data_IF_798142963174
#
_entry.id   IF_798142963174
#
_cell.length_a   1.000
_cell.length_b   1.000
_cell.length_c   1.000
_cell.angle_alpha   90.00
_cell.angle_beta   90.00
_cell.angle_gamma   90.00
#
_symmetry.space_group_name_H-M   'P 1'
#
loop_
_entity.id
_entity.type
_entity.pdbx_description
1 polymer ?
#
# COMPACT_ATOMS: atom_id res chain seq x y z
N UNK A 1 12.31 -0.55 -25.31
CA UNK A 1 12.25 -1.48 -23.48
C UNK A 1 10.76 -1.92 -24.07
N UNK A 2 11.21 -3.64 -23.22
CA UNK A 2 9.95 -4.35 -23.36
C UNK A 2 9.16 -4.55 -22.61
N UNK A 3 8.03 -4.61 -22.66
CA UNK A 3 6.83 -4.49 -21.36
C UNK A 3 7.25 -5.74 -20.27
N UNK A 4 8.05 -6.71 -20.08
CA UNK A 4 8.34 -7.88 -19.76
C UNK A 4 9.72 -6.46 -18.42
N UNK A 5 10.19 -5.78 -19.28
CA UNK A 5 11.65 -5.18 -18.92
C UNK A 5 10.75 -4.00 -17.75
N UNK A 6 9.97 -3.37 -18.26
CA UNK A 6 8.63 -2.34 -17.43
C UNK A 6 8.65 -2.57 -16.33
N UNK A 7 7.68 -4.41 -16.37
CA UNK A 7 7.12 -4.68 -14.91
C UNK A 7 8.47 -5.41 -14.18
N UNK A 8 9.62 -6.12 -14.93
CA UNK A 8 10.65 -6.21 -13.81
C UNK A 8 11.42 -4.78 -13.14
N UNK A 9 11.39 -3.73 -13.85
CA UNK A 9 11.81 -2.27 -13.06
C UNK A 9 10.83 -2.18 -12.36
N UNK A 10 9.71 -2.19 -12.31
CA UNK A 10 8.87 -1.52 -11.57
C UNK A 10 8.77 -2.23 -9.81
N UNK A 11 8.80 -3.42 -10.07
CA UNK A 11 9.01 -4.38 -8.97
C UNK A 11 10.24 -4.12 -8.21
N UNK A 12 11.56 -4.24 -8.86
CA UNK A 12 12.35 -3.78 -8.50
C UNK A 12 13.15 -2.43 -7.87
N UNK A 13 12.37 -1.57 -8.14
CA UNK A 13 11.78 0.06 -7.65
C UNK A 13 11.63 0.01 -6.23
N UNK A 14 10.33 -0.94 -6.20
CA UNK A 14 9.41 -1.08 -4.71
C UNK A 14 10.39 -1.76 -4.12
N UNK A 15 10.84 -2.72 -4.44
CA UNK A 15 11.79 -3.84 -3.34
C UNK A 15 13.28 -2.77 -2.73
N UNK A 16 13.66 -1.87 -3.82
CA UNK A 16 14.63 -1.08 -3.72
C UNK A 16 14.32 0.16 -2.46
N UNK A 17 13.07 0.85 -2.93
CA UNK A 17 12.65 1.81 -1.76
C UNK A 17 11.94 0.88 -0.34
N UNK A 18 12.03 -0.26 -0.17
CA UNK A 18 11.58 -0.44 0.75
C UNK A 18 12.73 -1.00 1.95
N UNK A 19 14.06 -1.40 0.95
CA UNK A 19 15.52 -1.47 1.66
C UNK A 19 15.70 -0.17 1.97
N UNK A 20 15.32 0.80 0.85
CA UNK A 20 16.08 2.63 1.74
C UNK A 20 15.40 3.31 3.08
N UNK A 21 14.11 2.82 2.92
CA UNK A 21 13.34 3.29 4.12
C UNK A 21 13.76 2.66 5.10
N UNK A 22 13.99 0.91 5.26
CA UNK A 22 14.42 0.93 6.20
C UNK A 22 16.28 1.22 7.23
N UNK A 23 17.15 2.09 6.06
CA UNK A 23 18.17 2.66 6.32
C UNK A 23 18.53 4.01 6.89
N UNK A 24 16.98 4.62 6.75
CA UNK A 24 17.35 6.09 6.94
C UNK A 24 16.41 6.45 8.82
N UNK A 25 15.96 4.86 9.11
CA UNK A 25 15.21 4.76 10.36
C UNK A 25 16.53 4.73 11.38
N UNK A 26 17.50 4.71 11.01
CA UNK A 26 19.14 3.87 12.16
C UNK A 26 19.61 5.70 12.27
N UNK A 27 19.43 6.59 11.36
CA UNK A 27 20.50 7.95 11.93
C UNK A 27 19.48 8.82 12.19
N UNK A 28 17.84 8.92 12.42
CA UNK A 28 17.24 10.13 13.18
C UNK A 28 16.67 9.83 14.76
N UNK A 29 17.40 8.90 15.44
CA UNK A 29 17.30 9.21 16.97
C UNK A 29 18.30 10.18 17.88
N UNK A 30 18.92 10.75 17.17
CA UNK A 30 19.61 12.25 17.77
C UNK A 30 19.66 13.08 17.70
N UNK A 31 18.45 14.31 17.85
CA UNK A 31 17.93 15.63 18.22
C UNK A 31 17.02 15.76 19.33
N UNK A 32 17.25 16.00 20.43
CA UNK A 32 16.89 16.56 21.71
C UNK A 32 16.26 18.04 21.63
N UNK A 33 14.72 17.55 21.76
CA UNK A 33 13.93 18.83 22.02
C UNK A 33 14.23 19.68 23.04
N UNK A 34 14.62 21.20 22.92
CA UNK A 34 14.30 21.77 24.07
C UNK A 34 12.91 22.68 24.12
N UNK A 35 12.61 22.75 25.61
CA UNK A 35 11.06 23.08 25.61
C UNK A 35 10.71 25.14 25.83
N UNK A 36 10.15 25.56 25.35
CA UNK A 36 9.56 27.02 25.10
C UNK A 36 8.50 26.86 26.26
N UNK A 37 8.88 28.02 27.03
CA UNK A 37 7.63 28.01 28.52
C UNK A 37 6.71 28.99 27.81
N UNK A 38 5.90 29.18 28.26
CA UNK A 38 4.38 29.64 28.18
C UNK A 38 4.43 30.71 29.38
N UNK A 39 4.01 32.08 29.08
CA UNK A 39 3.77 33.12 30.59
C UNK A 39 2.38 33.02 29.96
N UNK A 40 1.72 33.69 31.53
CA UNK A 40 -0.17 33.87 31.29
C UNK A 40 -0.23 35.35 31.92
N UNK A 41 -1.54 35.58 31.37
CA UNK A 41 -2.42 36.61 32.51
C UNK A 41 -2.36 37.97 32.08
N UNK A 42 -3.43 38.64 31.86
CA UNK A 42 -3.82 39.77 31.96
C UNK A 42 -5.53 39.94 31.58
N UNK A 43 -6.38 40.54 32.35
CA UNK A 43 -8.18 40.16 32.63
C UNK A 43 -8.08 41.91 32.06
N UNK A 44 -9.20 42.12 31.27
CA UNK A 44 -10.41 43.44 31.12
C UNK A 44 -11.34 42.81 30.69
N UNK A 45 -12.26 43.32 31.86
CA UNK A 45 -13.60 43.07 31.46
C UNK A 45 -14.54 44.24 31.14
N UNK A 46 -15.20 44.78 30.17
CA UNK A 46 -16.03 46.13 30.39
C UNK A 46 -17.70 45.87 29.64
N UNK A 47 -18.27 46.03 30.21
CA UNK A 47 -20.16 46.04 30.34
C UNK A 47 -21.10 45.57 29.04
N UNK A 48 -22.31 45.19 29.62
CA UNK A 48 -23.08 44.96 28.66
C UNK A 48 -24.61 46.28 28.31
N UNK A 49 -25.12 45.82 26.79
CA UNK A 49 -25.76 46.66 26.65
C UNK A 49 -26.81 45.86 25.64
N UNK A 50 -28.00 45.84 26.20
CA UNK A 50 -29.41 45.46 25.27
C UNK A 50 -30.19 46.03 24.53
N UNK A 51 -30.52 45.54 23.35
CA UNK A 51 -31.60 45.47 22.80
C UNK A 51 -31.35 45.52 21.17
N UNK A 52 -32.28 45.10 20.22
CA UNK A 52 -33.85 44.51 20.42
C UNK A 52 -33.70 43.45 18.57
N UNK A 53 -34.76 42.51 19.46
CA UNK A 53 -35.05 41.30 18.59
C UNK A 53 -35.33 41.70 17.20
N UNK A 54 -34.65 41.44 16.40
CA UNK A 54 -35.76 41.15 14.29
C UNK A 54 -35.35 39.62 13.95
N UNK A 55 -36.35 38.86 13.65
CA UNK A 55 -36.34 37.65 12.93
C UNK A 55 -35.66 37.16 11.95
N UNK A 56 -34.70 36.26 12.18
CA UNK A 56 -33.66 36.01 10.89
C UNK A 56 -33.90 35.45 9.65
N UNK A 57 -33.89 35.99 8.77
CA UNK A 57 -33.93 36.00 7.38
C UNK A 57 -32.96 35.21 7.51
N UNK A 58 -32.94 33.88 6.48
CA UNK A 58 -32.49 32.42 6.62
C UNK A 58 -31.32 32.82 5.61
N UNK A 59 -30.08 33.54 6.17
CA UNK A 59 -29.07 33.67 5.09
C UNK A 59 -28.50 32.14 5.08
N UNK A 60 -28.36 31.46 3.95
CA UNK A 60 -27.47 30.20 3.76
C UNK A 60 -26.18 30.73 4.03
N UNK A 61 -25.52 30.39 5.26
CA UNK A 61 -23.80 31.40 5.75
C UNK A 61 -23.36 30.72 4.45
N UNK A 62 -22.60 31.55 3.44
CA UNK A 62 -21.55 31.15 2.30
C UNK A 62 -20.03 30.89 3.40
N UNK A 63 -19.72 29.71 3.26
CA UNK A 63 -18.51 29.49 4.24
C UNK A 63 -17.72 30.56 4.67
N UNK A 64 -17.68 30.83 5.92
CA UNK A 64 -16.85 31.43 6.49
C UNK A 64 -15.39 31.15 6.56
N UNK A 65 -15.01 30.43 5.88
CA UNK A 65 -13.47 29.29 5.87
C UNK A 65 -12.44 30.11 4.70
N UNK A 66 -11.77 31.18 5.03
CA UNK A 66 -10.28 31.60 4.13
C UNK A 66 -9.36 30.56 4.08
N UNK A 67 -9.98 29.54 4.37
CA UNK A 67 -8.41 28.39 4.59
C UNK A 67 -9.22 26.89 3.80
N UNK A 68 -8.54 26.36 3.43
CA UNK A 68 -9.33 25.37 2.82
C UNK A 68 -9.12 23.57 4.39
N UNK A 69 -9.87 22.88 3.78
CA UNK A 69 -10.48 21.79 4.86
C UNK A 69 -10.37 20.30 4.44
N UNK A 70 -9.72 19.58 5.12
CA UNK A 70 -9.98 18.27 4.48
C UNK A 70 -10.79 16.90 5.14
N UNK A 71 -11.90 16.61 5.46
CA UNK A 71 -11.73 15.34 6.41
C UNK A 71 -11.98 13.70 5.99
N UNK A 72 -11.76 12.88 6.57
CA UNK A 72 -11.96 11.56 6.01
C UNK A 72 -12.99 10.81 6.75
N UNK A 73 -14.12 10.29 5.62
CA UNK A 73 -15.06 9.67 6.13
C UNK A 73 -15.01 8.31 6.70
N UNK A 74 -13.94 8.02 5.96
CA UNK A 74 -13.81 6.17 5.93
C UNK A 74 -13.36 5.74 7.49
N UNK A 75 -14.11 4.71 7.90
CA UNK A 75 -13.29 3.87 8.71
C UNK A 75 -12.31 2.76 8.72
N UNK A 76 -11.07 3.14 9.17
CA UNK A 76 -10.18 2.77 9.31
C UNK A 76 -10.20 1.19 10.13
N UNK A 77 -9.65 0.28 9.79
CA UNK A 77 -10.17 -1.10 10.26
C UNK A 77 -8.75 -1.42 11.40
N UNK A 78 -9.62 -1.75 12.78
CA UNK A 78 -8.61 -1.56 13.81
C UNK A 78 -8.47 -3.14 14.16
N UNK A 79 -9.40 -3.88 13.74
CA UNK A 79 -9.12 -5.98 13.75
C UNK A 79 -7.64 -6.57 12.44
N UNK A 80 -7.73 -7.48 12.12
CA UNK A 80 -7.37 -8.41 11.16
C UNK A 80 -7.86 -8.01 10.22
N UNK A 81 -6.82 -7.51 9.22
CA UNK A 81 -7.09 -7.07 7.77
C UNK A 81 -6.41 -8.08 7.02
N UNK A 82 -6.86 -8.99 5.82
CA UNK A 82 -6.22 -9.39 4.51
C UNK A 82 -5.32 -8.29 3.76
N UNK A 83 -6.24 -7.28 3.72
CA UNK A 83 -5.32 -6.44 2.64
C UNK A 83 -5.09 -5.32 3.08
N UNK A 84 -4.05 -4.82 2.85
CA UNK A 84 -3.34 -3.66 3.57
C UNK A 84 -3.30 -2.24 2.47
N UNK A 85 -4.14 -2.60 1.48
CA UNK A 85 -4.35 -1.33 0.62
C UNK A 85 -6.27 -0.99 1.28
N UNK A 86 -6.29 0.06 1.57
CA UNK A 86 -7.77 0.35 2.00
C UNK A 86 -8.45 1.87 0.95
N UNK A 87 -9.52 1.97 0.14
CA UNK A 87 -10.27 2.43 0.00
C UNK A 87 -10.57 4.03 0.70
N UNK A 88 -10.31 4.98 0.62
CA UNK A 88 -10.23 5.74 1.10
C UNK A 88 -11.24 7.27 0.80
N UNK A 89 -12.62 7.70 1.69
CA UNK A 89 -13.24 8.50 1.10
C UNK A 89 -13.47 9.88 2.04
N UNK A 90 -13.26 10.72 1.00
CA UNK A 90 -12.90 12.10 1.95
C UNK A 90 -13.36 13.74 1.63
N UNK A 91 -13.72 14.36 2.22
CA UNK A 91 -14.65 15.92 1.83
C UNK A 91 -13.21 16.63 1.51
N UNK A 92 -13.21 17.73 0.63
CA UNK A 92 -12.26 18.47 0.74
C UNK A 92 -12.41 19.58 -0.12
N UNK A 93 -12.44 20.82 1.03
CA UNK A 93 -13.16 22.32 0.37
C UNK A 93 -12.02 22.99 0.53
N UNK A 94 -12.19 23.94 -0.45
CA UNK A 94 -11.20 25.13 -0.66
C UNK A 94 -10.90 26.21 0.27
N UNK A 95 -10.31 27.08 -0.01
CA UNK A 95 -10.47 28.60 0.50
C UNK A 95 -11.41 29.10 -0.32
N UNK A 96 -12.00 30.32 -0.13
CA UNK A 96 -13.38 30.92 -0.59
C UNK A 96 -12.15 31.59 -2.09
N UNK A 97 -12.68 31.48 -3.47
CA UNK A 97 -12.43 31.56 -4.71
C UNK A 97 -11.29 30.64 -4.98
N UNK A 98 -10.98 29.65 -4.17
CA UNK A 98 -9.50 29.01 -4.58
C UNK A 98 -10.76 27.40 -4.62
N UNK A 99 -9.43 26.55 -5.66
CA UNK A 99 -10.15 25.50 -6.09
C UNK A 99 -8.91 24.51 -5.28
N UNK A 100 -9.42 22.84 -5.20
CA UNK A 100 -7.59 22.18 -4.70
C UNK A 100 -7.34 21.77 -5.82
N UNK A 101 -5.89 21.56 -5.56
CA UNK A 101 -4.61 21.28 -6.59
C UNK A 101 -4.10 20.25 -5.96
N UNK A 102 -4.33 19.64 -4.85
CA UNK A 102 -3.59 18.95 -4.26
C UNK A 102 -4.36 18.27 -3.25
N UNK A 103 -4.27 16.69 -3.12
CA UNK A 103 -4.52 15.78 -2.00
C UNK A 103 -3.45 14.77 -1.94
N UNK A 104 -3.14 14.33 -0.57
CA UNK A 104 -1.76 13.64 -0.32
C UNK A 104 -1.69 12.97 0.80
N UNK A 105 -1.16 11.74 1.26
CA UNK A 105 -1.36 11.21 2.35
C UNK A 105 0.54 10.73 2.75
N UNK A 106 0.36 10.75 3.90
CA UNK A 106 1.63 10.34 4.73
C UNK A 106 1.42 9.69 5.73
N UNK A 107 2.34 8.31 5.94
CA UNK A 107 2.00 7.00 6.76
C UNK A 107 3.75 7.72 7.99
N UNK A 108 3.23 6.87 8.97
CA UNK A 108 4.65 7.43 10.20
C UNK A 108 5.55 8.39 9.84
N UNK A 109 5.09 9.64 9.23
CA UNK A 109 6.24 10.61 8.83
C UNK A 109 6.72 10.26 7.71
N UNK A 110 6.51 9.49 6.41
CA UNK A 110 6.82 9.12 4.90
C UNK A 110 7.04 10.52 4.19
N UNK A 111 7.60 10.15 2.95
CA UNK A 111 6.64 10.84 1.88
C UNK A 111 5.75 10.86 1.54
N UNK A 112 5.34 12.23 1.43
CA UNK A 112 3.98 12.17 0.86
C UNK A 112 3.60 11.37 -0.22
N UNK A 113 2.35 10.99 -0.92
CA UNK A 113 2.06 10.26 -1.84
C UNK A 113 0.29 10.31 -2.44
N UNK A 114 0.48 11.37 -3.43
CA UNK A 114 -0.83 12.08 -4.17
C UNK A 114 -1.76 11.14 -4.24
N UNK A 115 -3.06 10.87 -4.00
CA UNK A 115 -4.50 10.68 -3.77
C UNK A 115 -4.70 11.73 -5.20
N UNK A 116 -4.89 12.61 -5.32
CA UNK A 116 -5.35 13.72 -6.05
C UNK A 116 -4.42 14.89 -6.56
N UNK A 117 -3.99 15.29 -7.96
CA UNK A 117 -3.01 16.38 -8.31
C UNK A 117 -3.66 16.82 -9.57
N UNK A 118 -4.38 18.29 -9.76
CA UNK A 118 -5.02 18.79 -10.52
C UNK A 118 -3.97 19.21 -11.66
N UNK A 119 -4.10 19.16 -12.79
CA UNK A 119 -3.21 18.98 -14.10
C UNK A 119 -2.64 17.90 -14.26
N UNK A 120 -2.51 16.61 -13.47
CA UNK A 120 -1.97 15.46 -13.54
C UNK A 120 -0.13 16.23 -14.04
N UNK A 121 0.81 14.78 -14.27
CA UNK A 121 2.17 15.24 -13.88
C UNK A 121 2.89 13.89 -14.28
N UNK A 122 3.71 13.59 -14.28
CA UNK A 122 4.61 12.17 -14.38
C UNK A 122 3.86 11.76 -12.96
N UNK A 123 3.47 12.03 -12.06
CA UNK A 123 2.90 10.93 -11.16
C UNK A 123 1.67 10.50 -11.21
N UNK A 124 1.52 9.08 -10.89
CA UNK A 124 0.10 8.70 -10.95
C UNK A 124 -0.91 8.94 -9.90
N UNK A 125 -1.51 9.75 -9.84
CA UNK A 125 -2.28 9.73 -8.28
C UNK A 125 -2.91 8.38 -8.38
N UNK A 126 -2.88 7.84 -6.82
CA UNK A 126 -3.76 6.86 -5.95
C UNK A 126 -5.23 6.97 -6.17
N UNK A 127 -5.89 8.26 -6.88
CA UNK A 127 -7.29 8.24 -6.82
C UNK A 127 -7.55 9.23 -7.72
N UNK A 128 -8.70 9.68 -6.89
CA UNK A 128 -9.79 10.92 -7.47
C UNK A 128 -9.78 12.06 -6.87
N UNK A 129 -10.27 13.10 -6.80
CA UNK A 129 -10.74 14.51 -5.99
C UNK A 129 -12.08 13.71 -5.21
N UNK A 130 -11.98 13.29 -3.60
CA UNK A 130 -12.97 12.87 -2.86
C UNK A 130 -12.69 11.32 -2.81
N UNK A 131 -11.86 10.52 -3.62
CA UNK A 131 -11.79 9.17 -3.39
C UNK A 131 -10.63 8.52 -3.33
N UNK A 132 -9.75 7.70 -3.00
CA UNK A 132 -8.49 7.50 -3.05
C UNK A 132 -7.91 5.97 -2.46
N UNK A 133 -6.33 5.49 -2.68
CA UNK A 133 -5.80 4.78 -2.08
C UNK A 133 -5.13 4.87 -0.88
N UNK A 134 -5.22 4.30 -0.06
CA UNK A 134 -4.50 3.97 1.31
C UNK A 134 -3.37 3.00 1.33
N UNK A 135 -2.14 3.11 1.62
CA UNK A 135 -1.47 1.51 1.61
C UNK A 135 -1.23 1.77 3.46
N UNK A 136 -1.62 0.76 4.34
CA UNK A 136 -1.18 0.42 5.61
C UNK A 136 0.47 0.01 5.59
N UNK A 137 0.71 -0.01 6.66
CA UNK A 137 1.51 -0.82 7.50
C UNK A 137 1.23 -1.70 8.17
N UNK A 138 2.25 -2.73 8.33
CA UNK A 138 1.50 -3.84 9.26
C UNK A 138 2.11 -3.59 10.87
N UNK A 139 1.97 -2.71 11.47
CA UNK A 139 2.51 -1.84 12.87
C UNK A 139 1.49 -0.38 13.14
N UNK A 140 1.88 0.05 13.81
CA UNK A 140 0.85 1.15 13.89
C UNK A 140 0.92 2.45 12.89
N UNK A 141 0.18 2.66 12.40
CA UNK A 141 -0.18 3.82 11.67
C UNK A 141 -0.86 5.33 12.01
N UNK A 142 0.10 6.37 12.00
CA UNK A 142 0.08 7.79 12.08
C UNK A 142 -0.35 8.08 10.54
N UNK A 143 -1.47 8.47 9.92
CA UNK A 143 -1.81 8.80 8.53
C UNK A 143 -2.12 10.00 8.71
N UNK A 144 -1.57 11.20 7.43
CA UNK A 144 -1.79 12.37 7.68
C UNK A 144 -1.93 12.56 6.44
N UNK A 145 -3.60 12.91 6.21
CA UNK A 145 -3.75 13.31 4.60
C UNK A 145 -3.43 14.88 4.43
N UNK A 146 -2.82 15.57 3.59
CA UNK A 146 -3.19 16.63 3.28
C UNK A 146 -3.81 17.14 2.10
N UNK A 147 -4.42 18.50 2.03
CA UNK A 147 -5.08 19.16 0.79
C UNK A 147 -4.26 20.32 1.09
N UNK A 148 -3.88 20.70 -0.27
CA UNK A 148 -3.62 22.44 -0.97
C UNK A 148 -4.19 22.59 -2.22
N UNK A 149 -4.45 24.06 -1.95
CA UNK A 149 -5.35 24.85 -2.26
C UNK A 149 -4.83 25.27 -3.80
N UNK A 150 -5.19 26.17 -4.63
CA UNK A 150 -4.88 27.00 -6.32
C UNK A 150 -4.10 28.58 -4.99
N UNK A 151 -4.69 28.69 -4.05
CA UNK A 151 -4.09 29.67 -3.13
C UNK A 151 -2.48 29.52 -2.45
N UNK A 152 -2.13 28.07 -2.73
CA UNK A 152 -0.90 27.98 -2.04
C UNK A 152 -1.25 27.47 -0.28
N UNK A 153 -2.65 27.30 0.34
CA UNK A 153 -2.72 27.46 1.53
C UNK A 153 -3.08 25.79 2.21
N UNK A 154 -2.93 25.01 3.05
CA UNK A 154 -3.09 23.77 3.29
C UNK A 154 -3.89 23.63 4.47
N UNK A 155 -4.66 22.52 4.07
CA UNK A 155 -4.86 21.71 5.51
C UNK A 155 -4.27 19.97 6.01
N UNK A 156 -4.74 20.18 6.84
CA UNK A 156 -4.49 17.94 7.29
C UNK A 156 -5.61 17.41 8.28
N UNK A 157 -5.53 16.26 8.09
CA UNK A 157 -6.51 15.87 8.80
C UNK A 157 -5.46 14.14 9.27
N UNK A 158 -5.72 14.15 10.49
CA UNK A 158 -5.11 12.90 11.32
C UNK A 158 -5.30 12.09 11.45
N UNK A 159 -5.06 10.64 11.52
CA UNK A 159 -5.71 9.19 11.73
C UNK A 159 -4.83 8.47 12.24
N UNK A 160 -5.37 7.35 13.71
CA UNK A 160 -4.21 6.90 14.04
C UNK A 160 -5.24 5.86 14.35
N UNK A 161 -3.95 4.28 13.79
CA UNK A 161 -4.74 3.24 13.83
C UNK A 161 -3.11 2.10 13.62
N UNK A 162 -3.49 1.06 14.65
CA UNK A 162 -2.94 -0.45 14.42
C UNK A 162 -3.59 -1.55 14.32
N UNK A 163 -3.57 -1.74 12.72
CA UNK A 163 -4.53 -3.01 12.39
C UNK A 163 -3.65 -3.72 12.22
N UNK A 164 -4.24 -5.16 12.99
CA UNK A 164 -3.42 -6.57 12.48
C UNK A 164 -3.78 -6.84 11.24
N UNK A 165 -2.36 -7.77 11.01
CA UNK A 165 -2.24 -8.29 9.25
C UNK A 165 -2.23 -10.14 9.60
N UNK A 166 -3.24 -10.07 8.60
CA UNK A 166 -3.45 -11.74 8.45
C UNK A 166 -2.61 -11.68 7.00
N UNK A 167 -1.32 -12.27 7.86
CA UNK A 167 -0.25 -12.83 6.64
C UNK A 167 -0.18 -13.84 5.77
N UNK A 168 -1.25 -14.87 5.90
CA UNK A 168 -1.57 -16.17 5.27
C UNK A 168 -0.90 -17.33 6.12
N UNK A 169 -0.96 -18.22 5.71
CA UNK A 169 -0.11 -19.24 6.10
C UNK A 169 1.15 -19.55 5.52
N UNK A 170 2.06 -19.44 6.75
CA UNK A 170 3.69 -19.79 6.23
C UNK A 170 3.67 -21.08 5.69
N UNK A 171 4.51 -20.88 4.41
CA UNK A 171 5.43 -22.32 3.56
C UNK A 171 5.99 -23.00 4.47
N UNK A 172 5.68 -24.36 4.55
CA UNK A 172 6.49 -25.16 5.82
C UNK A 172 7.58 -25.38 4.61
N UNK A 173 8.79 -25.93 5.27
CA UNK A 173 10.07 -26.16 4.49
C UNK A 173 9.63 -27.23 3.45
N UNK A 174 11.17 -27.61 2.98
CA UNK A 174 10.72 -28.80 1.98
C UNK A 174 12.12 -29.92 2.15
N UNK A 175 12.00 -31.21 2.29
CA UNK A 175 12.98 -32.36 2.03
C UNK A 175 13.75 -32.47 1.38
N UNK A 176 14.88 -33.19 1.31
CA UNK A 176 16.12 -33.64 0.13
C UNK A 176 15.21 -34.14 -1.04
N UNK A 177 14.11 -34.77 -0.73
CA UNK A 177 13.65 -35.35 -1.88
C UNK A 177 13.10 -34.74 -3.09
N UNK A 178 13.05 -33.54 -2.22
CA UNK A 178 11.91 -32.49 -2.82
C UNK A 178 12.65 -31.43 -3.95
N UNK A 179 13.92 -31.45 -3.73
CA UNK A 179 15.19 -30.75 -4.00
C UNK A 179 15.94 -31.69 -5.90
N UNK A 180 16.16 -30.32 -6.57
CA UNK A 180 16.93 -30.61 -8.01
C UNK A 180 17.48 -29.28 -8.44
N UNK A 181 18.38 -30.00 -9.39
CA UNK A 181 19.37 -29.00 -9.95
C UNK A 181 18.83 -28.57 -11.16
N UNK A 182 19.12 -27.02 -11.60
CA UNK A 182 18.94 -26.88 -12.98
C UNK A 182 20.17 -27.29 -13.76
N UNK A 183 19.28 -27.95 -15.07
CA UNK A 183 19.90 -28.02 -15.84
C UNK A 183 21.18 -27.19 -16.53
N UNK A 184 20.58 -25.77 -15.96
CA UNK A 184 22.23 -24.47 -15.78
C UNK A 184 22.64 -24.68 -14.33
N UNK A 185 23.96 -25.14 -14.11
CA UNK A 185 24.01 -24.78 -12.69
C UNK A 185 24.12 -23.65 -12.00
N UNK A 186 24.40 -22.18 -13.22
CA UNK A 186 24.47 -21.26 -12.56
C UNK A 186 23.22 -20.42 -11.75
N UNK A 187 22.14 -21.20 -11.88
CA UNK A 187 20.39 -20.88 -11.74
C UNK A 187 20.18 -21.85 -10.31
N UNK A 188 21.25 -22.72 -9.80
CA UNK A 188 21.02 -23.17 -8.15
C UNK A 188 20.34 -24.51 -8.44
N UNK A 189 19.51 -24.31 -7.64
CA UNK A 189 18.34 -25.34 -7.07
C UNK A 189 16.87 -24.83 -6.78
N UNK A 190 16.05 -26.16 -7.37
CA UNK A 190 14.73 -25.83 -7.11
C UNK A 190 14.23 -26.67 -6.60
N UNK A 191 12.68 -26.63 -6.12
CA UNK A 191 11.82 -27.40 -5.68
C UNK A 191 10.89 -28.21 -6.85
N UNK A 192 10.86 -29.34 -6.82
CA UNK A 192 10.60 -30.14 -7.80
C UNK A 192 8.57 -30.21 -8.13
N UNK A 193 8.25 -30.03 -7.01
CA UNK A 193 6.89 -30.85 -6.53
C UNK A 193 6.41 -29.04 -6.09
N UNK A 194 6.75 -27.97 -6.49
CA UNK A 194 6.05 -26.61 -5.84
C UNK A 194 6.13 -25.25 -6.98
N UNK A 195 5.47 -24.73 -7.29
CA UNK A 195 5.06 -23.81 -7.61
C UNK A 195 4.40 -22.41 -6.91
N UNK A 196 4.96 -21.06 -7.16
CA UNK A 196 4.60 -20.35 -6.70
C UNK A 196 3.46 -19.30 -7.40
N UNK A 197 2.53 -19.17 -7.12
CA UNK A 197 1.33 -18.40 -8.07
C UNK A 197 1.26 -17.00 -7.25
N UNK A 198 1.62 -15.93 -7.93
CA UNK A 198 0.72 -14.56 -7.96
C UNK A 198 -0.30 -14.37 -8.33
N UNK A 199 -1.20 -13.58 -7.10
CA UNK A 199 -2.69 -13.34 -8.23
C UNK A 199 -2.74 -12.28 -8.35
N UNK A 200 -3.93 -11.50 -9.02
CA UNK A 200 -4.61 -10.43 -9.06
C UNK A 200 -4.81 -9.96 -8.55
N UNK A 201 -5.01 -8.97 -8.12
CA UNK A 201 -6.16 -8.27 -6.74
C UNK A 201 -7.46 -8.23 -6.72
N UNK A 202 -8.08 -8.88 -7.39
CA UNK A 202 -9.42 -9.38 -8.12
C UNK A 202 -9.31 -10.67 -8.28
N UNK A 203 -8.24 -11.49 -7.65
CA UNK A 203 -8.94 -13.51 -7.59
C UNK A 203 -9.41 -13.43 -6.69
N UNK A 204 -10.88 -14.43 -6.99
CA UNK A 204 -11.71 -14.96 -6.00
C UNK A 204 -11.10 -16.56 -6.02
N UNK A 205 -11.79 -16.65 -4.39
CA UNK A 205 -11.88 -18.13 -3.58
C UNK A 205 -11.84 -19.26 -4.78
N UNK A 206 -13.16 -19.18 -5.73
CA UNK A 206 -13.41 -20.13 -6.60
C UNK A 206 -12.51 -20.83 -7.76
N UNK A 207 -11.84 -19.14 -8.18
CA UNK A 207 -10.88 -19.53 -9.00
C UNK A 207 -10.02 -20.16 -8.80
N UNK A 208 -9.00 -19.65 -7.82
CA UNK A 208 -7.78 -20.13 -7.14
C UNK A 208 -8.51 -21.79 -7.04
N UNK A 209 -9.44 -22.15 -6.97
CA UNK A 209 -9.91 -23.26 -6.46
C UNK A 209 -9.89 -24.09 -7.57
N UNK A 210 -10.60 -23.73 -8.56
CA UNK A 210 -9.92 -24.33 -10.04
C UNK A 210 -8.78 -24.40 -10.31
N UNK A 211 -7.89 -23.27 -10.28
CA UNK A 211 -6.41 -23.55 -10.78
C UNK A 211 -5.94 -24.93 -9.54
N UNK A 212 -5.87 -24.71 -8.26
CA UNK A 212 -5.36 -25.60 -7.25
C UNK A 212 -5.77 -26.64 -8.18
N UNK A 213 -7.00 -27.38 -7.88
CA UNK A 213 -7.64 -28.62 -8.90
C UNK A 213 -6.91 -29.15 -10.13
N UNK A 214 -6.68 -28.03 -10.66
CA UNK A 214 -6.07 -27.85 -12.32
C UNK A 214 -4.81 -28.95 -11.99
N UNK A 215 -3.96 -28.40 -10.98
CA UNK A 215 -2.55 -28.94 -11.18
C UNK A 215 -2.47 -29.86 -10.34
N UNK A 216 -3.69 -30.62 -10.15
CA UNK A 216 -3.36 -31.63 -9.09
C UNK A 216 -2.76 -31.56 -7.59
N UNK A 217 -3.00 -30.02 -7.49
CA UNK A 217 -2.55 -29.34 -5.94
C UNK A 217 -3.12 -29.14 -4.78
N UNK A 218 -1.88 -28.63 -3.71
CA UNK A 218 -2.82 -28.36 -2.52
C UNK A 218 -1.93 -26.87 -2.06
N UNK A 219 -3.06 -25.98 -2.16
CA UNK A 219 -2.02 -24.89 -0.84
C UNK A 219 -1.39 -25.28 0.31
N UNK A 220 -0.27 -25.22 0.18
CA UNK A 220 0.62 -25.25 1.52
C UNK A 220 1.28 -23.73 1.71
N UNK A 221 0.99 -23.13 1.00
CA UNK A 221 1.41 -21.45 1.99
C UNK A 221 0.96 -20.39 0.98
N UNK A 222 0.38 -19.20 2.24
CA UNK A 222 0.01 -18.18 1.42
C UNK A 222 0.60 -16.95 1.83
N UNK A 223 0.68 -15.80 1.13
CA UNK A 223 0.97 -14.43 1.79
C UNK A 223 0.28 -13.06 1.49
N UNK A 224 -0.81 -12.97 2.14
CA UNK A 224 -2.10 -11.99 1.89
C UNK A 224 -1.58 -10.55 1.13
N UNK A 225 -0.46 -10.14 1.94
CA UNK A 225 0.51 -8.95 1.39
C UNK A 225 0.42 -9.11 -0.07
N UNK A 226 1.48 -9.92 -0.32
CA UNK A 226 1.64 -10.24 -2.13
C UNK A 226 0.81 -10.36 -2.78
N UNK A 227 -0.23 -11.02 -2.67
CA UNK A 227 -1.52 -12.02 -2.93
C UNK A 227 -0.59 -13.53 -3.54
N UNK A 228 0.44 -14.33 -3.08
CA UNK A 228 0.64 -14.91 -3.40
C UNK A 228 -0.07 -16.67 -2.37
N UNK A 229 0.55 -17.66 -3.30
CA UNK A 229 0.01 -18.60 -2.86
C UNK A 229 0.83 -19.75 -3.90
N UNK A 230 1.44 -20.65 -2.53
CA UNK A 230 2.42 -22.01 -2.66
C UNK A 230 1.45 -23.18 -2.66
N UNK A 231 1.42 -23.72 -4.02
CA UNK A 231 1.34 -24.63 -4.19
C UNK A 231 2.10 -26.10 -4.29
N UNK A 232 1.46 -26.93 -3.66
CA UNK A 232 2.21 -28.22 -3.65
C UNK A 232 1.64 -29.02 -5.19
N UNK A 233 2.18 -30.01 -5.82
CA UNK A 233 1.76 -30.04 -6.79
C UNK A 233 3.07 -30.99 -7.28
N UNK A 234 2.95 -32.75 -8.24
CA UNK A 234 2.86 -33.98 -7.87
C UNK A 234 4.50 -33.02 -8.75
N UNK A 235 5.91 -34.67 -8.35
CA UNK A 235 6.81 -34.08 -8.99
C UNK A 235 7.22 -33.93 -10.39
N UNK A 236 7.98 -32.79 -10.87
CA UNK A 236 8.15 -32.62 -11.54
C UNK A 236 9.24 -32.04 -12.19
N UNK A 237 9.99 -32.36 -13.82
CA UNK A 237 11.15 -31.60 -14.27
C UNK A 237 11.05 -30.23 -14.26
N UNK A 238 12.54 -29.74 -14.49
CA UNK A 238 12.60 -28.15 -14.66
C UNK A 238 11.65 -27.45 -16.27
N UNK A 239 11.80 -28.96 -17.10
CA UNK A 239 10.78 -28.12 -17.89
C UNK A 239 9.48 -28.70 -18.27
N UNK A 240 8.93 -29.22 -17.72
CA UNK A 240 7.32 -29.92 -16.77
C UNK A 240 7.26 -28.41 -16.11
N UNK A 241 7.69 -28.04 -14.95
CA UNK A 241 7.14 -26.93 -13.86
C UNK A 241 6.97 -25.70 -15.01
N UNK A 242 8.03 -25.57 -15.80
CA UNK A 242 8.01 -24.13 -16.36
C UNK A 242 6.82 -24.07 -17.88
N UNK A 243 6.61 -25.32 -18.60
CA UNK A 243 5.49 -25.55 -19.02
C UNK A 243 4.28 -25.44 -18.38
N UNK A 244 3.82 -26.10 -17.63
CA UNK A 244 3.07 -25.80 -16.13
C UNK A 244 2.71 -24.18 -15.94
N UNK A 245 3.59 -23.46 -15.68
CA UNK A 245 3.95 -21.93 -15.36
C UNK A 245 3.02 -20.98 -16.19
N UNK A 246 3.61 -21.49 -17.69
CA UNK A 246 3.41 -20.73 -19.17
C UNK A 246 1.79 -21.08 -19.52
N UNK A 247 1.30 -22.57 -19.09
CA UNK A 247 -0.06 -22.68 -19.51
C UNK A 247 -0.85 -22.18 -18.41
N UNK A 248 -0.72 -21.74 -16.55
CA UNK A 248 -1.18 -21.40 -16.00
C UNK A 248 -1.57 -20.09 -15.93
N UNK A 249 -0.65 -19.43 -16.36
CA UNK A 249 -0.60 -17.82 -16.85
C UNK A 249 -1.26 -17.53 -18.29
N UNK A 250 -1.73 -18.36 -19.36
CA UNK A 250 -2.53 -18.36 -20.19
C UNK A 250 -4.18 -19.00 -20.07
N UNK A 251 -4.18 -19.58 -19.15
CA UNK A 251 -5.26 -20.40 -18.97
C UNK A 251 -6.28 -19.17 -17.70
N UNK A 252 -5.43 -18.61 -17.03
CA UNK A 252 -6.02 -17.84 -15.61
C UNK A 252 -5.81 -17.06 -15.57
N UNK A 253 -5.55 -15.85 -16.75
CA UNK A 253 -5.41 -14.64 -16.92
C UNK A 253 -6.16 -13.65 -16.10
N UNK A 254 -7.68 -13.85 -15.85
CA UNK A 254 -8.40 -13.54 -14.86
C UNK A 254 -7.88 -13.14 -14.00
N UNK A 255 -6.94 -14.09 -12.99
CA UNK A 255 -6.76 -14.01 -11.77
C UNK A 255 -5.08 -14.52 -11.42
N UNK A 256 -4.41 -14.75 -12.46
CA UNK A 256 -3.17 -15.25 -12.17
C UNK A 256 -1.83 -13.83 -13.22
N UNK A 257 -1.47 -13.14 -12.05
CA UNK A 257 -0.61 -11.88 -12.44
C UNK A 257 1.11 -13.01 -13.35
N UNK A 258 1.79 -13.57 -12.70
CA UNK A 258 2.26 -14.89 -12.54
C UNK A 258 2.30 -16.01 -12.07
N UNK A 259 3.29 -17.06 -12.52
CA UNK A 259 3.54 -18.55 -12.08
C UNK A 259 5.29 -18.55 -12.11
N UNK A 260 5.90 -19.34 -10.87
CA UNK A 260 7.00 -19.26 -11.04
C UNK A 260 7.54 -20.89 -9.94
N UNK A 261 8.38 -20.93 -10.75
CA UNK A 261 9.25 -22.10 -9.83
C UNK A 261 9.53 -21.61 -8.53
N UNK A 262 9.70 -22.76 -7.04
CA UNK A 262 10.53 -22.03 -6.16
C UNK A 262 11.74 -22.58 -6.05
N UNK A 263 12.49 -21.23 -6.28
CA UNK A 263 13.84 -21.45 -5.87
C UNK A 263 14.63 -21.58 -4.78
N UNK A 264 15.98 -21.96 -4.49
CA UNK A 264 16.88 -22.01 -3.51
C UNK A 264 18.76 -22.24 -3.55
N UNK A 265 19.03 -21.52 -2.84
CA UNK A 265 20.74 -21.80 -3.47
C UNK A 265 21.63 -20.95 -3.67
N UNK A 266 20.96 -19.79 -4.17
CA UNK A 266 21.37 -18.26 -4.29
C UNK A 266 21.20 -17.04 -3.08
N UNK A 267 22.16 -17.07 -2.38
CA UNK A 267 21.84 -15.90 -1.53
C UNK A 267 23.61 -14.97 -2.19
N UNK A 268 23.27 -13.81 -3.12
CA UNK A 268 24.09 -13.35 -3.49
C UNK A 268 24.77 -13.64 -5.16
N UNK A 269 25.14 -12.20 -5.64
CA UNK A 269 26.04 -12.56 -7.19
C UNK A 269 26.98 -13.51 -6.83
N UNK A 270 27.32 -14.49 -8.15
CA UNK A 270 28.29 -15.41 -8.09
C UNK A 270 29.12 -14.55 -7.82
N UNK A 271 30.33 -14.78 -7.41
CA UNK A 271 31.61 -14.28 -7.08
C UNK A 271 32.52 -15.33 -8.31
N UNK A 272 32.34 -14.82 -9.06
CA UNK A 272 33.50 -15.45 -10.30
C UNK A 272 35.02 -15.34 -9.88
N UNK A 273 35.49 -16.42 -9.13
CA UNK A 273 36.56 -16.46 -8.46
C UNK A 273 37.73 -16.52 -10.40
#
# INVERSE_FOLDING_TARGET
>A
MNLNQKKKQKIFTLILSLILIITQVNISSAVKSKSAKVKSNGKKIVKSVKKKNKAPKKLVKGNTYNKPSITVTTKFPTGTVEDNIIDVEYTAIPSKGAEITEVSYSINNSTYEYIYLKGGGIIEPKGTLGKGRVLLLPKENTIVFKVVDSSGKSATFTVKENPKFDYGIPTPGFGDDEKSDFADPSKGKFVNNRIIVFLKSNANKQRIQELVEYVDGTIIGKNNILNEIVIKIPKKTEEEINALCKELEAKYTDIVDHVGLETFGFVGPAIID
#
